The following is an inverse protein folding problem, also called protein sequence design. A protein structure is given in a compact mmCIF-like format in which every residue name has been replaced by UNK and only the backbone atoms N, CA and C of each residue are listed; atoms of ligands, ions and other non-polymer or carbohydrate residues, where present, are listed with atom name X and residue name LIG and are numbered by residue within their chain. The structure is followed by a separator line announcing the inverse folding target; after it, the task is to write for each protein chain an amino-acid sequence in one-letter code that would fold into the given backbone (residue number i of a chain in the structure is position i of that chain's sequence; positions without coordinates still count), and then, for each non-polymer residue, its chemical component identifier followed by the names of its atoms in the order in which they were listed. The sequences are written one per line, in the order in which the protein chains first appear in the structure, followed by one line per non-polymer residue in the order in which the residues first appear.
data_IF_811270086916
#
_entry.id   IF_811270086916
#
_cell.length_a   1.000
_cell.length_b   1.000
_cell.length_c   1.000
_cell.angle_alpha   90.00
_cell.angle_beta   90.00
_cell.angle_gamma   90.00
#
_symmetry.space_group_name_H-M   'P 1'
#
loop_
_entity.id
_entity.type
_entity.pdbx_description
1 polymer ?
#
# COMPACT_ATOMS: atom_id res chain seq x y z
N UNK A 1 39.42 -4.08 10.93
CA UNK A 1 38.76 -3.09 11.83
C UNK A 1 38.51 -1.50 11.53
N UNK A 2 37.36 -2.26 10.96
CA UNK A 2 35.77 -0.80 10.86
C UNK A 2 34.76 -1.68 10.47
N UNK A 3 33.81 -1.98 12.16
CA UNK A 3 32.55 -1.71 12.00
C UNK A 3 32.03 -2.35 13.50
N UNK A 4 32.23 -1.07 14.44
CA UNK A 4 31.32 -0.70 15.43
C UNK A 4 30.49 0.56 15.56
N UNK A 5 29.17 -0.08 15.45
CA UNK A 5 27.76 1.38 15.82
C UNK A 5 27.31 1.31 14.84
N UNK A 6 26.43 0.10 14.67
CA UNK A 6 25.10 -0.14 14.19
C UNK A 6 23.96 -0.45 15.23
N UNK A 7 23.54 -0.20 15.97
CA UNK A 7 22.73 -0.76 16.69
C UNK A 7 21.47 -0.63 16.40
N UNK A 8 21.18 -1.84 15.14
CA UNK A 8 20.16 -2.35 14.61
C UNK A 8 18.81 -2.59 15.60
N UNK A 9 18.10 -1.83 15.17
CA UNK A 9 17.06 -1.73 16.77
C UNK A 9 16.02 -2.84 16.01
N UNK A 10 15.65 -4.07 17.12
CA UNK A 10 15.69 -5.08 17.22
C UNK A 10 13.71 -4.78 16.92
N UNK A 11 13.11 -4.08 17.05
CA UNK A 11 11.76 -4.35 16.55
C UNK A 11 11.20 -4.04 15.47
N UNK A 12 12.34 -4.27 14.15
CA UNK A 12 11.85 -4.53 13.08
C UNK A 12 11.45 -5.74 12.76
N UNK A 13 11.88 -6.55 13.41
CA UNK A 13 11.45 -8.15 12.77
C UNK A 13 10.92 -9.34 14.02
N UNK A 14 10.10 -8.71 15.30
CA UNK A 14 9.23 -9.54 15.68
C UNK A 14 7.73 -10.07 15.67
N UNK A 15 7.61 -9.47 13.96
CA UNK A 15 6.33 -9.90 13.87
C UNK A 15 6.89 -11.42 13.25
N UNK A 16 6.57 -12.67 14.72
CA UNK A 16 6.54 -13.82 14.58
C UNK A 16 5.21 -14.09 13.69
N UNK A 17 5.54 -14.90 12.82
CA UNK A 17 4.17 -15.53 12.07
C UNK A 17 2.84 -14.76 11.71
N UNK A 18 2.24 -14.37 11.02
CA UNK A 18 1.55 -13.23 10.79
C UNK A 18 0.08 -14.42 11.33
N UNK A 19 -0.31 -13.59 12.43
CA UNK A 19 -2.10 -14.46 12.40
C UNK A 19 -2.92 -14.17 10.93
N UNK A 20 -4.04 -15.13 11.04
CA UNK A 20 -4.39 -15.21 10.17
C UNK A 20 -5.07 -13.96 9.68
N UNK A 21 -5.10 -12.77 8.80
CA UNK A 21 -5.87 -11.69 8.47
C UNK A 21 -7.38 -12.47 8.27
N UNK A 22 -8.32 -11.68 8.53
CA UNK A 22 -9.60 -11.97 8.37
C UNK A 22 -9.97 -11.67 6.89
N UNK A 23 -10.18 -12.37 5.78
CA UNK A 23 -10.28 -11.94 4.71
C UNK A 23 -11.34 -10.40 4.85
N UNK A 24 -10.92 -9.66 4.01
CA UNK A 24 -11.24 -8.49 3.87
C UNK A 24 -12.68 -8.73 2.97
N UNK A 25 -13.68 -7.87 3.75
CA UNK A 25 -15.26 -7.41 2.61
C UNK A 25 -15.07 -8.25 1.77
N UNK A 26 -16.10 -8.87 0.86
CA UNK A 26 -16.23 -8.46 -0.55
C UNK A 26 -16.70 -7.55 -0.90
N UNK A 27 -15.87 -6.77 -1.93
CA UNK A 27 -16.29 -5.99 -2.59
C UNK A 27 -17.19 -6.44 -3.81
N UNK A 28 -18.28 -5.80 -3.94
CA UNK A 28 -18.82 -6.44 -5.14
C UNK A 28 -18.82 -6.21 -6.82
N UNK A 29 -18.53 -7.46 -7.40
CA UNK A 29 -17.76 -7.45 -8.83
C UNK A 29 -18.76 -6.58 -9.27
N UNK A 30 -18.57 -5.10 -9.73
CA UNK A 30 -19.31 -4.90 -10.37
C UNK A 30 -17.89 -4.00 -11.58
N UNK A 31 -18.24 -4.22 -12.49
CA UNK A 31 -16.72 -3.80 -13.45
C UNK A 31 -16.83 -2.89 -14.61
N UNK A 32 -16.75 -1.46 -13.83
CA UNK A 32 -17.22 -0.40 -14.75
C UNK A 32 -15.73 -0.30 -15.30
N UNK A 33 -15.35 -0.63 -17.06
CA UNK A 33 -14.15 -0.04 -17.54
C UNK A 33 -13.51 1.63 -17.15
N UNK A 34 -12.89 1.25 -16.45
CA UNK A 34 -11.80 2.27 -16.12
C UNK A 34 -10.94 1.97 -16.97
N UNK A 35 -10.78 3.11 -17.84
CA UNK A 35 -9.29 3.11 -18.98
C UNK A 35 -8.18 3.39 -17.80
N UNK A 36 -7.52 3.05 -17.75
CA UNK A 36 -6.01 2.99 -16.94
C UNK A 36 -5.82 4.59 -17.89
N UNK A 37 -5.08 6.02 -16.98
CA UNK A 37 -4.40 7.09 -17.93
C UNK A 37 -3.29 7.04 -17.57
N UNK A 38 -2.51 5.85 -17.77
CA UNK A 38 -1.39 5.78 -18.11
C UNK A 38 -0.76 5.12 -19.42
N UNK A 39 -0.47 6.36 -20.10
CA UNK A 39 0.26 6.45 -21.57
C UNK A 39 0.99 4.74 -21.63
N UNK A 40 0.26 4.01 -22.24
CA UNK A 40 0.94 2.35 -23.17
C UNK A 40 2.24 1.69 -21.90
N UNK A 41 1.69 0.79 -21.25
CA UNK A 41 2.22 -0.21 -21.41
C UNK A 41 1.93 -1.12 -19.83
N UNK A 42 1.47 -1.98 -19.86
CA UNK A 42 1.30 -3.14 -19.24
C UNK A 42 0.54 -2.77 -17.77
N UNK A 43 -0.16 -4.28 -16.82
CA UNK A 43 -0.95 -4.01 -16.15
C UNK A 43 -0.18 -4.38 -15.18
N UNK A 44 -0.82 -2.74 -14.10
CA UNK A 44 -0.43 -2.42 -13.02
C UNK A 44 0.61 -3.20 -11.78
N UNK A 45 0.10 -4.90 -12.03
CA UNK A 45 0.29 -5.60 -10.84
C UNK A 45 0.56 -6.97 -11.62
N UNK A 46 2.02 -7.51 -11.03
CA UNK A 46 2.46 -8.38 -11.51
C UNK A 46 1.45 -9.74 -10.28
N UNK A 47 0.80 -10.31 -10.48
CA UNK A 47 1.04 -11.46 -9.43
C UNK A 47 -0.62 -11.63 -8.84
N UNK A 48 -1.97 -11.10 -9.54
CA UNK A 48 -3.29 -10.93 -9.17
C UNK A 48 -3.90 -10.30 -8.28
N UNK A 49 -2.84 -9.32 -8.33
CA UNK A 49 -3.17 -7.45 -7.17
C UNK A 49 -4.25 -6.91 -8.08
N UNK A 50 -5.58 -6.75 -7.22
CA UNK A 50 -6.43 -6.28 -7.77
C UNK A 50 -6.18 -4.33 -7.20
N UNK A 51 -6.32 -3.50 -8.49
CA UNK A 51 -6.40 -1.93 -8.15
C UNK A 51 -7.58 -1.59 -8.12
N UNK A 52 -8.23 -1.00 -7.03
CA UNK A 52 -9.46 -0.10 -7.02
C UNK A 52 -9.57 0.89 -8.38
N UNK A 53 -11.28 0.98 -8.75
CA UNK A 53 -11.31 1.69 -9.64
C UNK A 53 -10.48 3.37 -9.28
N UNK A 54 -10.53 3.89 -10.21
CA UNK A 54 -9.83 5.23 -10.18
C UNK A 54 -8.00 5.92 -9.72
N UNK A 55 -7.66 4.76 -9.49
CA UNK A 55 -6.18 4.44 -9.11
C UNK A 55 -5.12 4.50 -10.34
N UNK A 56 -4.19 5.00 -10.44
CA UNK A 56 -3.00 5.54 -11.61
C UNK A 56 -1.63 5.16 -10.87
N UNK A 57 -0.98 4.79 -11.70
CA UNK A 57 0.11 5.05 -11.31
C UNK A 57 0.99 5.79 -12.37
N UNK A 58 2.00 6.28 -12.52
CA UNK A 58 2.90 7.50 -13.28
C UNK A 58 4.38 6.50 -13.03
N UNK A 59 4.96 6.07 -14.35
CA UNK A 59 5.91 5.98 -14.64
C UNK A 59 6.54 4.76 -14.59
N UNK A 60 6.91 3.94 -14.24
CA UNK A 60 7.72 2.67 -13.47
C UNK A 60 7.66 2.49 -12.27
N UNK A 61 6.43 1.26 -11.73
CA UNK A 61 6.64 0.63 -10.27
C UNK A 61 6.85 -0.95 -10.02
N UNK A 62 6.61 -1.29 -9.03
CA UNK A 62 7.28 -2.32 -8.51
C UNK A 62 6.05 -2.50 -7.39
N UNK A 63 5.10 -3.60 -7.96
CA UNK A 63 3.73 -3.50 -7.05
C UNK A 63 3.55 -5.73 -6.61
N UNK A 64 3.54 -6.17 -5.63
CA UNK A 64 3.29 -7.22 -5.59
C UNK A 64 2.44 -7.39 -4.13
N UNK A 65 1.90 -8.48 -4.29
CA UNK A 65 1.06 -9.12 -3.23
C UNK A 65 0.41 -7.66 -2.70
N UNK A 66 0.06 -6.93 -3.28
CA UNK A 66 -0.90 -5.53 -2.93
C UNK A 66 -2.56 -5.62 -2.97
N UNK A 67 -2.80 -5.32 -2.01
CA UNK A 67 -4.29 -4.77 -2.96
C UNK A 67 -5.12 -3.49 -2.32
N UNK A 68 -4.96 -2.84 -3.81
CA UNK A 68 -4.90 -1.36 -3.57
C UNK A 68 -6.59 -0.77 -3.59
N UNK A 69 -6.73 -0.18 -2.73
CA UNK A 69 -8.19 0.66 -3.05
C UNK A 69 -8.11 1.65 -3.87
N UNK A 70 -9.52 2.56 -4.22
CA UNK A 70 -9.82 3.32 -5.10
C UNK A 70 -9.05 4.91 -4.92
N UNK A 71 -9.49 5.11 -6.69
CA UNK A 71 -8.16 6.71 -6.04
C UNK A 71 -6.75 6.92 -5.69
N UNK A 72 -6.13 6.39 -5.57
CA UNK A 72 -4.64 5.96 -5.32
C UNK A 72 -3.99 6.80 -6.40
N UNK A 73 -2.80 7.49 -5.57
CA UNK A 73 -2.41 8.08 -6.68
C UNK A 73 -0.70 8.21 -6.37
N UNK A 74 0.00 7.04 -7.48
CA UNK A 74 1.27 6.09 -7.21
C UNK A 74 2.50 7.14 -8.41
N UNK A 75 2.84 7.74 -7.72
CA UNK A 75 4.33 8.42 -8.37
C UNK A 75 5.48 7.12 -8.86
N UNK A 76 6.14 7.51 -9.50
CA UNK A 76 7.28 6.65 -10.52
C UNK A 76 8.14 6.33 -9.12
N UNK A 77 8.54 5.33 -9.31
CA UNK A 77 9.79 4.28 -9.30
C UNK A 77 9.35 3.50 -7.09
N UNK A 78 8.24 4.02 -6.93
CA UNK A 78 7.34 3.38 -6.09
C UNK A 78 7.37 1.79 -5.79
N UNK A 79 7.65 1.39 -4.88
CA UNK A 79 7.93 -0.46 -4.28
C UNK A 79 6.84 -0.33 -3.21
N UNK A 80 6.01 -1.56 -3.74
CA UNK A 80 5.09 -1.98 -2.71
C UNK A 80 5.38 -3.33 -2.26
N UNK A 81 5.44 -3.76 -1.29
CA UNK A 81 5.88 -5.34 -1.20
C UNK A 81 7.29 -5.84 -1.39
N UNK A 82 8.19 -5.25 -1.55
CA UNK A 82 9.41 -5.81 -2.02
C UNK A 82 9.77 -7.25 -1.43
N UNK A 83 10.16 -8.02 -1.99
CA UNK A 83 10.88 -9.62 -2.27
C UNK A 83 11.47 -9.60 -0.60
N UNK A 84 11.56 -9.88 0.09
CA UNK A 84 12.05 -10.68 1.34
C UNK A 84 12.57 -11.67 1.27
N UNK A 85 13.64 -11.72 1.73
CA UNK A 85 14.42 -12.58 2.21
C UNK A 85 14.48 -13.79 3.23
N UNK A 86 14.28 -14.99 4.11
CA UNK A 86 14.46 -15.51 4.64
C UNK A 86 15.13 -15.67 5.77
N UNK A 87 16.09 -14.19 6.42
CA UNK A 87 17.11 -14.04 6.76
C UNK A 87 17.47 -14.48 8.24
N UNK A 88 16.31 -14.37 9.09
CA UNK A 88 16.28 -15.13 10.36
C UNK A 88 15.54 -16.55 10.18
N UNK A 89 14.91 -16.75 9.23
CA UNK A 89 14.39 -17.78 9.12
C UNK A 89 15.21 -19.03 8.86
N UNK A 90 16.36 -19.10 8.16
CA UNK A 90 16.87 -19.82 7.67
C UNK A 90 18.94 -19.74 8.00
N UNK A 91 19.61 -20.41 7.76
CA UNK A 91 20.61 -20.76 8.30
C UNK A 91 21.26 -19.77 6.68
N UNK A 92 21.25 -19.57 5.83
CA UNK A 92 20.97 -18.85 4.43
C UNK A 92 19.93 -18.08 3.89
N UNK A 93 20.12 -16.90 3.95
CA UNK A 93 18.86 -16.39 3.57
C UNK A 93 19.04 -15.89 1.63
N UNK A 94 20.08 -16.69 1.30
CA UNK A 94 20.14 -16.84 -0.38
C UNK A 94 18.57 -17.68 -0.64
N UNK A 95 18.49 -17.59 -1.79
CA UNK A 95 17.43 -17.79 -2.61
C UNK A 95 17.21 -19.78 -3.05
N UNK A 96 18.59 -20.04 -3.13
CA UNK A 96 18.96 -21.66 -3.08
C UNK A 96 18.33 -22.59 -2.23
N UNK A 97 17.68 -21.88 -0.72
CA UNK A 97 17.26 -22.71 0.36
C UNK A 97 15.64 -22.88 0.16
N UNK A 98 14.97 -22.20 -0.99
CA UNK A 98 13.40 -21.97 -1.62
C UNK A 98 13.48 -22.43 -2.66
N UNK A 99 14.07 -21.99 -3.67
CA UNK A 99 14.14 -22.22 -4.91
C UNK A 99 15.14 -23.00 -5.88
N UNK A 100 15.27 -24.06 -5.01
CA UNK A 100 15.77 -25.43 -4.74
C UNK A 100 16.17 -25.95 -6.19
N UNK A 101 14.61 -25.83 -7.10
CA UNK A 101 14.94 -26.60 -8.51
C UNK A 101 15.21 -25.50 -9.63
N UNK A 102 15.65 -23.89 -9.39
CA UNK A 102 16.17 -23.72 -9.89
C UNK A 102 17.78 -23.77 -10.13
N UNK A 103 18.62 -24.46 -9.12
CA UNK A 103 19.71 -24.02 -9.11
C UNK A 103 20.12 -26.36 -9.05
N UNK A 104 19.06 -27.22 -9.35
CA UNK A 104 19.07 -28.52 -9.63
C UNK A 104 19.52 -29.20 -8.36
N UNK A 105 19.01 -28.43 -7.22
CA UNK A 105 18.91 -29.55 -5.88
C UNK A 105 18.00 -29.76 -4.57
N UNK A 106 16.59 -29.49 -6.04
CA UNK A 106 15.45 -30.30 -5.38
C UNK A 106 14.28 -29.42 -5.85
N UNK A 107 13.34 -30.23 -5.03
CA UNK A 107 11.71 -29.07 -5.23
C UNK A 107 12.10 -27.99 -4.44
N UNK A 108 11.06 -26.96 -4.90
CA UNK A 108 10.65 -25.65 -4.52
C UNK A 108 10.16 -25.45 -2.77
N UNK A 109 10.50 -25.51 -2.16
CA UNK A 109 9.46 -24.70 -0.99
C UNK A 109 8.59 -23.57 -0.84
N UNK A 110 7.22 -24.03 -1.07
CA UNK A 110 6.21 -23.33 -1.46
C UNK A 110 5.96 -22.65 0.16
N UNK A 111 6.36 -23.26 0.77
CA UNK A 111 5.27 -22.87 2.39
C UNK A 111 6.13 -20.96 2.14
N UNK A 112 7.39 -21.02 1.91
CA UNK A 112 7.82 -19.65 2.11
C UNK A 112 7.43 -18.76 0.63
N UNK A 113 7.12 -19.00 0.03
CA UNK A 113 6.34 -18.43 -1.13
C UNK A 113 4.58 -17.94 -0.75
N UNK A 114 4.08 -19.04 -0.07
CA UNK A 114 2.61 -18.51 0.90
C UNK A 114 2.94 -17.79 2.29
N UNK A 115 4.20 -17.43 2.23
CA UNK A 115 4.51 -16.63 3.98
C UNK A 115 4.50 -15.22 3.40
N UNK A 116 5.40 -15.10 1.67
CA UNK A 116 5.28 -14.10 1.40
C UNK A 116 3.82 -13.48 0.77
N UNK A 117 3.16 -14.25 0.74
CA UNK A 117 1.68 -13.83 0.05
C UNK A 117 0.51 -13.15 1.42
N UNK A 118 1.11 -14.00 2.38
CA UNK A 118 0.55 -13.64 3.18
C UNK A 118 0.42 -12.22 4.21
N UNK A 119 1.97 -11.77 3.84
CA UNK A 119 2.55 -10.67 4.29
C UNK A 119 1.93 -9.48 3.02
N UNK A 120 0.60 -9.54 2.23
CA UNK A 120 0.11 -8.50 1.59
C UNK A 120 0.17 -7.20 1.96
N UNK A 121 0.30 -6.29 1.68
CA UNK A 121 -0.03 -4.58 2.02
C UNK A 121 -1.60 -4.62 1.45
N UNK A 122 -1.78 -3.75 2.42
CA UNK A 122 -2.99 -3.00 2.10
C UNK A 122 -3.07 -1.70 1.82
N UNK A 123 -3.59 -1.24 0.69
CA UNK A 123 -4.26 0.74 1.14
C UNK A 123 -5.50 0.65 0.85
N UNK A 124 -5.95 1.54 1.68
CA UNK A 124 -7.07 2.16 1.91
C UNK A 124 -7.30 3.40 0.18
N UNK A 125 -8.58 4.24 0.38
CA UNK A 125 -8.84 4.68 -0.56
C UNK A 125 -8.23 6.10 -0.42
N UNK A 126 -8.07 6.83 -1.54
CA UNK A 126 -6.94 8.41 -2.07
C UNK A 126 -5.91 8.32 -1.29
N UNK A 127 -5.09 7.37 -1.12
CA UNK A 127 -3.64 7.23 -0.75
C UNK A 127 -3.05 8.20 -1.70
N UNK A 128 -1.94 8.84 -1.34
CA UNK A 128 -0.60 9.69 -1.83
C UNK A 128 0.35 8.87 -1.62
N UNK A 129 1.37 8.28 -2.95
CA UNK A 129 2.74 7.64 -2.36
C UNK A 129 3.40 8.56 -3.41
N UNK A 130 4.42 8.90 -2.91
CA UNK A 130 5.43 9.97 -3.45
C UNK A 130 6.40 9.38 -4.25
N UNK A 131 7.24 9.73 -4.99
CA UNK A 131 7.70 9.43 -5.55
C UNK A 131 9.41 8.16 -5.21
N UNK A 132 9.55 7.13 -5.18
CA UNK A 132 10.58 6.44 -4.46
C UNK A 132 10.37 5.92 -3.98
N UNK A 133 9.05 6.16 -3.23
CA UNK A 133 8.26 4.90 -1.85
C UNK A 133 8.46 4.30 -1.85
N UNK A 134 8.84 3.21 -0.36
CA UNK A 134 8.74 1.77 -0.63
C UNK A 134 8.20 1.65 0.92
N UNK A 135 6.96 0.15 0.16
CA UNK A 135 6.01 0.13 1.66
C UNK A 135 6.30 -1.33 1.80
N UNK A 136 6.87 -1.83 2.95
CA UNK A 136 6.90 -2.68 3.47
C UNK A 136 5.74 -3.78 3.34
N UNK A 137 6.41 -5.44 3.40
CA UNK A 137 5.35 -6.26 3.09
C UNK A 137 4.60 -6.29 4.98
N UNK A 138 3.03 -6.49 4.52
CA UNK A 138 2.22 -6.40 5.91
C UNK A 138 2.07 -5.28 6.44
N UNK A 139 2.25 -3.85 5.65
CA UNK A 139 1.76 -2.28 5.93
C UNK A 139 0.24 -2.73 5.56
N UNK A 140 -0.32 -2.19 6.17
CA UNK A 140 -1.71 -1.20 5.96
C UNK A 140 -1.38 0.60 5.98
N UNK A 141 -2.11 1.01 4.41
CA UNK A 141 -2.21 2.43 4.74
C UNK A 141 -3.78 2.93 4.68
N UNK A 142 -4.19 3.74 5.54
CA UNK A 142 -5.48 4.11 5.65
C UNK A 142 -5.89 5.07 5.00
N UNK A 143 -7.39 5.48 4.32
CA UNK A 143 -8.23 6.29 3.45
C UNK A 143 -7.01 7.33 3.93
N UNK A 144 -6.77 8.16 2.32
CA UNK A 144 -6.15 9.52 2.79
C UNK A 144 -4.90 9.43 2.90
N UNK A 145 -3.82 8.35 3.15
CA UNK A 145 -2.74 8.27 4.00
C UNK A 145 -1.61 9.22 2.68
N UNK A 146 -0.68 9.65 2.91
CA UNK A 146 -0.07 10.24 2.38
C UNK A 146 1.67 10.07 2.51
N UNK A 147 2.30 9.08 1.75
CA UNK A 147 4.01 9.02 2.10
C UNK A 147 4.48 9.83 0.82
N UNK A 148 5.70 10.37 1.89
CA UNK A 148 6.77 11.05 1.50
C UNK A 148 7.64 10.88 0.10
N UNK A 149 8.46 11.53 -0.82
CA UNK A 149 8.91 10.79 -1.39
C UNK A 149 10.31 10.39 -1.29
N UNK A 150 10.71 9.22 -1.53
CA UNK A 150 11.45 8.64 -0.99
C UNK A 150 11.26 7.70 0.61
N UNK A 151 10.43 8.09 1.14
CA UNK A 151 10.33 7.54 2.28
C UNK A 151 9.81 5.48 2.38
N UNK A 152 10.47 5.13 3.33
CA UNK A 152 10.36 3.69 3.85
C UNK A 152 9.44 3.21 4.77
N UNK A 153 8.27 3.09 4.64
CA UNK A 153 7.10 2.50 5.35
C UNK A 153 7.43 0.96 5.78
N UNK A 154 7.37 1.22 7.09
CA UNK A 154 7.54 -0.42 7.90
C UNK A 154 7.02 -0.88 9.21
N UNK A 155 5.86 0.27 9.21
CA UNK A 155 4.23 0.16 10.39
C UNK A 155 3.42 1.11 9.54
N UNK A 156 1.77 0.22 9.81
CA UNK A 156 0.37 0.82 9.30
C UNK A 156 0.97 2.66 9.50
N UNK A 157 -0.06 2.89 9.04
CA UNK A 157 0.28 4.85 8.61
C UNK A 157 -1.76 4.70 8.41
N UNK A 158 -2.41 5.86 9.79
CA UNK A 158 -3.30 5.95 9.86
C UNK A 158 -4.20 6.62 8.92
N UNK A 159 -5.33 6.77 8.73
CA UNK A 159 -5.99 7.48 7.36
C UNK A 159 -5.97 9.06 7.51
N UNK A 160 -5.40 9.64 6.67
CA UNK A 160 -5.23 10.84 6.14
C UNK A 160 -3.86 11.18 7.18
N UNK A 161 -3.16 10.22 7.64
CA UNK A 161 -1.79 10.62 8.27
C UNK A 161 -0.56 11.08 6.79
N UNK A 162 0.20 11.78 7.35
CA UNK A 162 1.31 11.87 6.75
C UNK A 162 2.50 11.48 7.46
N UNK A 163 3.75 10.59 6.40
CA UNK A 163 4.33 10.07 6.79
C UNK A 163 5.70 10.40 5.89
N UNK A 164 7.26 10.48 6.55
CA UNK A 164 7.99 10.68 5.30
C UNK A 164 9.26 10.32 6.18
N UNK A 165 10.50 10.19 5.44
CA UNK A 165 11.79 9.54 5.79
C UNK A 165 12.62 7.70 6.02
N UNK A 166 13.50 7.77 6.50
CA UNK A 166 14.00 6.56 6.01
C UNK A 166 14.07 6.04 7.61
N UNK A 167 13.35 4.99 8.53
CA UNK A 167 11.79 4.51 8.20
C UNK A 167 10.96 5.55 8.26
N UNK A 168 10.37 5.42 7.88
CA UNK A 168 8.66 6.76 7.70
C UNK A 168 8.48 7.05 8.77
N UNK A 169 8.36 8.00 9.21
CA UNK A 169 7.78 8.53 10.89
C UNK A 169 6.27 9.71 10.18
N UNK A 170 5.67 9.96 11.31
CA UNK A 170 5.22 10.56 11.32
C UNK A 170 5.27 12.34 11.13
N UNK A 171 4.70 13.21 10.21
CA UNK A 171 4.77 14.56 9.52
C UNK A 171 3.67 15.03 10.15
N UNK A 172 2.69 14.95 9.80
CA UNK A 172 1.63 15.53 10.40
C UNK A 172 0.27 14.28 9.82
N UNK A 173 -0.97 15.51 9.58
CA UNK A 173 -1.99 15.14 9.22
C UNK A 173 -2.92 16.03 8.10
N UNK A 174 -3.10 15.28 7.01
CA UNK A 174 -3.98 16.29 6.49
C UNK A 174 -5.01 17.20 6.39
N UNK A 175 -5.26 17.18 7.59
CA UNK A 175 -6.66 17.34 8.42
C UNK A 175 -6.78 17.50 9.46
N UNK A 176 -7.71 18.34 10.29
CA UNK A 176 -7.94 18.72 11.62
C UNK A 176 -8.80 17.23 12.07
N UNK A 177 -8.55 16.49 13.11
CA UNK A 177 -9.51 15.17 13.50
C UNK A 177 -11.02 15.37 13.04
N UNK A 178 -11.35 16.68 12.90
CA UNK A 178 -13.35 16.47 12.88
C UNK A 178 -13.03 16.22 11.54
N UNK A 179 -11.93 17.18 10.87
CA UNK A 179 -12.37 16.66 8.77
C UNK A 179 -12.10 15.17 8.54
N UNK A 180 -11.08 14.95 9.16
CA UNK A 180 -10.79 13.37 9.22
C UNK A 180 -12.10 12.54 9.37
N UNK A 181 -12.35 12.93 10.48
CA UNK A 181 -14.04 11.75 11.11
C UNK A 181 -14.50 12.33 9.97
N UNK A 182 -15.71 13.47 9.80
CA UNK A 182 -16.55 13.80 8.68
C UNK A 182 -16.23 12.78 7.01
N UNK A 183 -14.73 12.91 6.65
CA UNK A 183 -14.58 12.35 5.55
C UNK A 183 -14.24 10.52 5.24
N UNK A 184 -14.24 9.95 6.86
CA UNK A 184 -14.05 8.26 6.88
C UNK A 184 -15.95 8.06 7.09
N UNK A 185 -16.62 9.28 7.66
CA UNK A 185 -18.03 8.89 7.29
C UNK A 185 -19.04 9.02 5.83
N UNK A 186 -18.65 10.13 4.98
CA UNK A 186 -18.77 10.58 3.98
C UNK A 186 -18.57 9.25 2.58
N UNK A 187 -17.34 8.82 2.85
CA UNK A 187 -16.87 7.80 1.85
C UNK A 187 -17.13 8.30 0.48
N UNK A 188 -16.53 9.21 0.43
CA UNK A 188 -16.70 9.90 -1.03
C UNK A 188 -16.44 8.81 -2.43
N UNK A 189 -15.23 8.10 -2.06
CA UNK A 189 -14.80 7.06 -3.06
C UNK A 189 -15.78 5.50 -3.45
N UNK A 190 -17.13 5.93 -2.56
CA UNK A 190 -17.99 4.85 -2.94
C UNK A 190 -19.16 5.61 -3.57
N UNK A 191 -19.21 6.78 -4.23
CA UNK A 191 -19.87 7.87 -4.89
C UNK A 191 -20.06 7.05 -6.06
N UNK A 192 -20.97 6.99 -6.84
CA UNK A 192 -21.43 6.59 -8.50
C UNK A 192 -20.78 7.87 -9.69
N UNK A 193 -20.02 7.47 -10.64
CA UNK A 193 -19.42 8.30 -11.61
C UNK A 193 -19.95 9.38 -11.99
N UNK A 194 -21.74 9.33 -11.91
CA UNK A 194 -22.06 10.26 -11.97
C UNK A 194 -22.18 11.57 -11.22
N UNK A 195 -22.41 10.88 -9.92
CA UNK A 195 -22.59 12.02 -8.85
C UNK A 195 -21.36 13.12 -7.79
N UNK A 196 -19.53 11.97 -9.01
CA UNK A 196 -18.55 12.38 -8.48
C UNK A 196 -18.29 13.49 -9.89
N UNK A 197 -19.00 13.27 -10.83
CA UNK A 197 -19.45 14.13 -12.16
C UNK A 197 -19.72 15.79 -11.91
N UNK A 198 -21.37 15.33 -10.97
CA UNK A 198 -22.59 16.18 -10.67
C UNK A 198 -21.42 17.24 -9.60
N UNK A 199 -20.56 16.68 -8.61
CA UNK A 199 -19.72 17.23 -7.19
C UNK A 199 -18.67 17.41 -7.05
N UNK A 200 -18.25 17.61 -8.64
CA UNK A 200 -16.46 17.66 -8.70
C UNK A 200 -15.89 19.18 -8.25
N UNK A 201 -17.13 20.26 -8.52
CA UNK A 201 -16.62 21.25 -7.58
C UNK A 201 -16.51 21.48 -6.29
N UNK A 202 -17.46 20.16 -5.41
CA UNK A 202 -17.56 20.54 -4.32
C UNK A 202 -16.31 19.57 -3.58
N UNK A 203 -15.47 19.49 -4.30
CA UNK A 203 -13.65 19.00 -3.70
C UNK A 203 -12.79 20.25 -3.80
N UNK A 204 -13.59 20.95 -3.90
CA UNK A 204 -12.10 22.52 -4.15
C UNK A 204 -11.85 22.96 -3.11
N UNK A 205 -13.20 22.41 -1.74
CA UNK A 205 -12.80 23.12 -0.22
C UNK A 205 -13.58 21.81 0.70
N UNK A 206 -12.52 21.32 1.00
CA UNK A 206 -12.38 20.05 2.07
C UNK A 206 -13.18 20.58 3.36
N UNK A 207 -13.51 21.62 3.63
CA UNK A 207 -14.28 22.11 4.97
C UNK A 207 -15.69 22.11 4.23
N UNK A 208 -16.10 22.63 3.49
CA UNK A 208 -17.31 23.59 2.88
C UNK A 208 -17.87 21.87 2.47
N UNK A 209 -16.73 21.28 2.06
CA UNK A 209 -17.59 19.59 1.26
C UNK A 209 -17.62 18.84 2.51
N UNK A 210 -16.96 19.00 3.53
CA UNK A 210 -17.77 18.15 4.91
C UNK A 210 -19.03 18.65 5.63
N UNK A 211 -19.01 19.61 5.28
CA UNK A 211 -20.19 20.60 5.65
C UNK A 211 -21.43 20.16 4.96
N UNK A 212 -21.64 20.07 4.03
CA UNK A 212 -22.25 19.68 2.41
C UNK A 212 -22.50 18.13 2.71
N UNK A 213 -21.92 17.61 3.15
CA UNK A 213 -21.93 16.14 2.85
C UNK A 213 -21.96 15.03 4.07
N UNK A 214 -21.26 15.61 4.87
CA UNK A 214 -21.34 14.98 6.39
C UNK A 214 -22.67 14.35 6.63
N UNK A 215 -23.15 13.00 7.62
CA UNK A 215 -24.32 12.64 7.07
C UNK A 215 -24.83 12.78 8.90
N UNK A 216 -23.70 13.62 9.68
CA UNK A 216 -23.64 13.92 11.17
C UNK A 216 -24.20 12.76 11.90
#
# INVERSE_FOLDING_TARGET
MWWTGVTCNAGFYERALPRPAADPPNLPDEKLPVRPLCGDRRPLCAGGDRGGDYTYCFGSNDIIYTALGKFNSIATGVRINPVQHPAKLRAAAHHFTYRCSHYGLGEDDESLIAWRRQSRVVTGHDVWLGHNAVVMGGVTLGDGAVVGAGAVVTHDVAPYEIVGGVPARHIGWRYPPELIAAMERIRWWDWSHDMLRERLRDFDDAAAFCRKFDPQ
#
